data_IF_886891682264
#
_entry.id   IF_886891682264
#
_cell.length_a   1.000
_cell.length_b   1.000
_cell.length_c   1.000
_cell.angle_alpha   90.00
_cell.angle_beta   90.00
_cell.angle_gamma   90.00
#
_symmetry.space_group_name_H-M   'P 1'
#
loop_
_entity.id
_entity.type
_entity.pdbx_description
1 polymer ?
#
# COMPACT_ATOMS: atom_id res chain seq x y z
N UNK A 1 18.98 -9.65 8.34
CA UNK A 1 19.06 -8.81 7.15
C UNK A 1 19.34 -7.97 6.78
N UNK A 2 19.80 -7.63 5.46
CA UNK A 2 20.20 -6.17 5.09
C UNK A 2 19.36 -4.58 5.28
N UNK A 3 20.24 -4.13 6.45
CA UNK A 3 19.52 -3.29 6.87
C UNK A 3 19.32 -1.80 6.24
N UNK A 4 19.88 -1.73 5.22
CA UNK A 4 19.64 -0.90 3.67
C UNK A 4 17.99 -1.63 2.92
N UNK A 5 17.45 -2.36 3.56
CA UNK A 5 16.43 -2.98 2.45
C UNK A 5 15.36 -3.24 4.31
N UNK A 6 15.38 -2.71 5.16
CA UNK A 6 14.18 -2.78 6.77
C UNK A 6 13.42 -1.22 5.98
N UNK A 7 12.16 -1.78 6.02
CA UNK A 7 11.07 -0.54 5.99
C UNK A 7 10.56 -0.03 7.26
N UNK A 8 10.47 -1.19 7.60
CA UNK A 8 9.61 -0.61 9.13
C UNK A 8 9.83 -2.05 9.98
N UNK A 9 9.79 -1.17 11.44
CA UNK A 9 9.09 -2.53 12.78
C UNK A 9 7.35 -2.52 12.34
N UNK A 10 7.37 -4.20 12.41
CA UNK A 10 5.86 -4.56 12.64
C UNK A 10 5.07 -3.93 13.22
N UNK A 11 5.08 -3.18 14.79
CA UNK A 11 4.44 -2.91 15.75
C UNK A 11 3.84 -1.11 15.09
N UNK A 12 4.80 -0.60 13.80
CA UNK A 12 4.79 0.49 13.47
C UNK A 12 3.44 0.49 12.21
N UNK A 13 3.12 -0.98 11.85
CA UNK A 13 2.24 -0.87 10.54
C UNK A 13 0.72 -1.28 11.65
N UNK A 14 0.19 -0.10 11.07
CA UNK A 14 -0.95 0.07 11.45
C UNK A 14 -1.70 -1.28 11.14
N UNK A 15 -3.14 -1.25 11.96
CA UNK A 15 -4.10 -2.95 11.74
C UNK A 15 -5.46 -2.58 10.63
N UNK A 16 -5.95 -1.30 10.92
CA UNK A 16 -6.61 -0.73 10.09
C UNK A 16 -6.82 -0.20 9.07
N UNK A 17 -5.51 0.41 8.70
CA UNK A 17 -5.07 0.72 7.57
C UNK A 17 -3.51 0.18 6.93
N UNK A 18 -2.98 1.70 6.26
CA UNK A 18 -1.69 0.88 5.71
C UNK A 18 -0.30 1.98 6.03
N UNK A 19 0.57 1.26 5.62
CA UNK A 19 1.93 1.95 6.26
C UNK A 19 2.51 2.22 4.81
N UNK A 20 2.34 3.71 4.61
CA UNK A 20 3.18 3.99 2.57
C UNK A 20 4.50 4.13 3.16
N UNK A 21 5.17 3.51 2.09
CA UNK A 21 6.82 3.74 1.72
C UNK A 21 7.40 4.02 0.16
N UNK A 22 8.12 4.32 -0.25
CA UNK A 22 9.00 5.21 -1.64
C UNK A 22 9.86 3.60 -1.87
N UNK A 23 9.69 3.28 -2.88
CA UNK A 23 10.47 2.50 -3.93
C UNK A 23 11.28 2.59 -5.16
N UNK A 24 12.65 2.27 -5.31
CA UNK A 24 13.09 2.75 -6.70
C UNK A 24 13.05 1.23 -7.68
N UNK A 25 12.72 1.94 -8.62
CA UNK A 25 13.03 1.16 -9.93
C UNK A 25 13.73 1.44 -11.00
N UNK A 26 15.11 1.47 -11.11
CA UNK A 26 16.36 1.82 -11.98
C UNK A 26 16.29 3.22 -11.23
N UNK A 27 15.73 4.17 -12.54
CA UNK A 27 15.93 5.56 -11.93
C UNK A 27 14.51 6.31 -11.82
N UNK A 28 13.44 5.14 -11.45
CA UNK A 28 12.14 5.80 -11.09
C UNK A 28 11.61 6.04 -9.99
N UNK A 29 10.91 6.52 -8.99
CA UNK A 29 10.88 6.38 -7.74
C UNK A 29 9.02 5.78 -7.24
N UNK A 30 8.92 5.01 -7.01
CA UNK A 30 7.45 4.55 -7.00
C UNK A 30 6.91 4.48 -5.57
N UNK A 31 5.54 4.33 -5.34
CA UNK A 31 5.15 4.06 -4.15
C UNK A 31 4.52 2.48 -4.18
N UNK A 32 4.57 2.35 -2.71
CA UNK A 32 4.07 1.07 -2.31
C UNK A 32 3.02 0.84 -0.85
N UNK A 33 2.45 0.34 -0.38
CA UNK A 33 1.70 0.74 0.72
C UNK A 33 1.97 -1.11 1.90
N UNK A 34 2.39 -1.27 2.93
CA UNK A 34 2.02 -2.37 3.90
C UNK A 34 0.74 -2.25 4.26
N UNK A 35 0.40 -3.63 4.43
CA UNK A 35 -0.64 -3.93 4.73
C UNK A 35 -0.84 -5.29 5.73
N UNK A 36 -1.72 -5.31 7.35
CA UNK A 36 -1.29 -6.10 8.00
C UNK A 36 -2.71 -7.05 7.23
N UNK A 37 -2.59 -8.69 7.32
CA UNK A 37 -3.56 -9.58 6.48
C UNK A 37 -3.34 -10.99 6.80
N UNK A 38 -4.23 -11.52 7.60
CA UNK A 38 -3.98 -12.53 8.31
C UNK A 38 -3.11 -12.67 8.74
N UNK A 39 -2.90 -12.23 9.99
CA UNK A 39 -1.22 -12.25 11.14
C UNK A 39 0.00 -12.13 10.16
N UNK A 40 -0.01 -12.13 8.81
CA UNK A 40 1.38 -11.39 7.83
C UNK A 40 0.99 -10.37 7.83
N UNK A 41 2.27 -9.99 6.98
CA UNK A 41 2.42 -8.42 5.92
C UNK A 41 2.56 -8.45 5.12
N UNK A 42 1.50 -7.70 4.00
CA UNK A 42 1.58 -7.35 2.49
C UNK A 42 1.95 -6.91 2.31
N UNK A 43 2.39 -6.41 1.07
CA UNK A 43 2.64 -5.07 0.54
C UNK A 43 2.46 -5.06 -1.25
N UNK A 44 1.53 -4.04 -1.54
CA UNK A 44 1.28 -3.95 -2.41
C UNK A 44 1.60 -2.35 -3.16
N UNK A 45 1.72 -2.01 -4.50
CA UNK A 45 1.93 -0.72 -5.35
C UNK A 45 0.90 -0.19 -4.92
N UNK A 46 1.20 1.08 -4.72
CA UNK A 46 0.14 2.32 -4.36
C UNK A 46 -0.60 2.92 -4.98
N UNK A 47 -1.44 1.96 -6.10
CA UNK A 47 -2.42 3.03 -7.20
C UNK A 47 -3.40 1.75 -7.11
N UNK A 48 -4.22 2.21 -7.93
CA UNK A 48 -6.05 1.25 -7.97
C UNK A 48 -5.74 0.64 -9.54
N UNK A 49 -5.81 -0.57 -9.86
CA UNK A 49 -5.63 -1.18 -10.97
C UNK A 49 -6.70 -0.94 -12.00
N UNK A 50 -8.13 0.05 -11.55
CA UNK A 50 -8.78 0.99 -12.48
C UNK A 50 -8.04 2.18 -13.33
N UNK A 51 -7.42 3.05 -12.76
CA UNK A 51 -6.47 3.89 -12.95
C UNK A 51 -5.34 4.33 -12.24
N UNK A 52 -4.18 3.70 -12.75
CA UNK A 52 -2.75 3.90 -12.11
C UNK A 52 -2.68 5.12 -11.31
N UNK A 53 -2.64 6.28 -12.15
CA UNK A 53 -3.06 7.23 -11.21
C UNK A 53 -3.26 7.72 -10.37
N UNK A 54 -4.36 6.87 -9.43
CA UNK A 54 -5.32 7.09 -8.43
C UNK A 54 -4.59 6.32 -7.54
N UNK A 55 -3.88 7.05 -6.45
CA UNK A 55 -3.50 6.03 -5.12
C UNK A 55 -4.43 6.22 -3.92
N UNK A 56 -3.99 4.59 -3.87
CA UNK A 56 -5.09 4.21 -2.72
C UNK A 56 -4.59 5.05 -0.79
N UNK A 57 -3.33 5.02 -0.60
CA UNK A 57 -2.82 5.87 0.55
C UNK A 57 -2.16 7.05 -0.10
N UNK A 58 -2.44 8.33 0.50
CA UNK A 58 -1.73 9.45 0.16
C UNK A 58 -0.87 9.63 1.26
N UNK A 59 -0.75 8.97 2.50
CA UNK A 59 0.75 9.75 3.50
C UNK A 59 -0.63 9.57 5.01
N UNK A 60 -1.72 9.19 4.41
CA UNK A 60 -2.88 9.49 6.41
C UNK A 60 -3.09 8.07 6.31
N UNK A 61 -2.87 7.17 5.45
CA UNK A 61 -3.68 5.71 5.72
C UNK A 61 -4.56 5.37 4.37
N UNK A 62 -4.46 4.32 3.86
CA UNK A 62 -5.46 4.01 2.90
C UNK A 62 -7.45 3.42 3.53
N UNK A 63 -8.01 4.29 3.04
CA UNK A 63 -9.61 3.98 3.61
C UNK A 63 -9.52 2.08 3.72
N UNK A 64 -10.10 1.89 4.32
CA UNK A 64 -10.36 0.46 4.61
C UNK A 64 -12.10 0.17 5.37
N UNK A 65 -12.50 -1.05 4.61
CA UNK A 65 -13.86 -1.77 4.33
C UNK A 65 -13.69 -3.40 4.32
N UNK A 66 -14.27 -3.83 5.77
CA UNK A 66 -14.25 -5.33 5.68
C UNK A 66 -13.31 -6.34 5.73
N UNK A 67 -12.12 -5.49 6.18
CA UNK A 67 -10.54 -5.72 5.27
C UNK A 67 -9.82 -5.61 4.10
N UNK A 68 -10.79 -5.07 3.48
CA UNK A 68 -10.63 -4.37 1.64
C UNK A 68 -9.62 -3.16 2.36
N UNK A 69 -8.95 -2.50 1.10
CA UNK A 69 -8.45 -1.62 0.67
C UNK A 69 -9.52 -0.83 -0.41
N UNK A 70 -9.98 0.73 -0.28
CA UNK A 70 -10.79 0.99 -0.56
C UNK A 70 -10.14 1.93 -1.34
N UNK A 71 -10.45 2.05 -2.75
CA UNK A 71 -10.02 3.10 -3.78
C UNK A 71 -10.79 4.30 -3.72
N UNK A 72 -10.52 5.41 -3.62
CA UNK A 72 -10.90 6.63 -2.51
C UNK A 72 -11.30 7.59 -4.19
N UNK A 73 -11.40 7.31 -5.14
CA UNK A 73 -11.71 7.45 -6.62
C UNK A 73 -13.33 7.12 -6.89
N UNK A 74 -13.28 5.70 -6.81
CA UNK A 74 -14.40 4.88 -7.53
C UNK A 74 -14.96 4.06 -6.37
N UNK A 75 -14.85 3.86 -5.28
CA UNK A 75 -14.79 2.96 -4.58
C UNK A 75 -14.48 1.63 -4.95
N UNK A 76 -13.70 1.18 -5.89
CA UNK A 76 -13.38 -0.46 -5.54
C UNK A 76 -12.45 -0.69 -4.44
N UNK A 77 -12.55 -2.16 -3.99
CA UNK A 77 -12.56 -2.64 -3.50
C UNK A 77 -11.25 -3.94 -3.66
N UNK A 78 -10.48 -3.78 -2.72
CA UNK A 78 -8.88 -4.73 -2.97
C UNK A 78 -8.82 -5.51 -1.45
N UNK A 79 -9.21 -6.85 -1.74
CA UNK A 79 -8.73 -7.35 -0.53
C UNK A 79 -7.00 -8.01 0.04
N UNK A 80 -7.04 -7.38 1.37
CA UNK A 80 -5.77 -6.97 2.01
C UNK A 80 -4.34 -7.93 1.78
N UNK A 81 -5.10 -9.47 1.97
CA UNK A 81 -4.25 -10.99 1.52
C UNK A 81 -3.59 -11.10 -0.21
N UNK A 82 -4.44 -11.04 -0.63
CA UNK A 82 -4.67 -11.61 -2.10
C UNK A 82 -4.37 -10.37 -3.24
N UNK A 83 -4.50 -9.28 -3.08
CA UNK A 83 -5.16 -8.16 -3.15
C UNK A 83 -5.88 -7.94 -5.11
N UNK A 84 -7.01 -9.09 -4.68
CA UNK A 84 -7.67 -9.16 -5.69
C UNK A 84 -8.39 -7.96 -5.46
N UNK A 85 -9.22 -7.65 -6.51
CA UNK A 85 -10.45 -6.49 -6.29
C UNK A 85 -11.76 -7.08 -6.64
N UNK A 86 -12.67 -7.24 -5.65
CA UNK A 86 -13.75 -8.04 -5.07
C UNK A 86 -15.06 -7.36 -5.84
N UNK A 87 -15.10 -5.50 -6.08
CA UNK A 87 -15.90 -5.18 -6.34
C UNK A 87 -15.15 -3.61 -6.45
N UNK A 88 -15.93 -3.18 -7.93
CA UNK A 88 -16.00 -2.38 -8.53
C UNK A 88 -15.33 -1.99 -9.92
N UNK A 89 -14.75 -1.11 -11.04
CA UNK A 89 -14.55 -0.86 -12.14
C UNK A 89 -13.67 -1.85 -12.70
N UNK A 90 -12.77 -2.57 -11.78
CA UNK A 90 -11.74 -3.20 -11.99
C UNK A 90 -11.65 -4.34 -11.52
N UNK A 91 -13.28 -4.89 -11.33
CA UNK A 91 -13.44 -6.42 -10.55
C UNK A 91 -12.18 -7.13 -10.93
N UNK A 92 -11.91 -8.63 -10.24
CA UNK A 92 -11.17 -9.47 -10.79
C UNK A 92 -9.44 -9.26 -11.19
N UNK A 93 -9.30 -7.73 -10.82
CA UNK A 93 -7.81 -7.65 -11.16
C UNK A 93 -7.22 -7.94 -9.95
N UNK A 94 -5.87 -7.86 -9.93
CA UNK A 94 -4.85 -7.64 -8.59
C UNK A 94 -3.96 -6.79 -8.37
N UNK A 95 -3.94 -6.24 -7.25
CA UNK A 95 -2.76 -4.78 -6.98
C UNK A 95 -1.28 -5.79 -7.23
N UNK A 96 -0.20 -5.12 -7.68
CA UNK A 96 0.60 -5.29 -8.51
C UNK A 96 1.78 -5.78 -6.85
N UNK A 97 2.06 -6.65 -6.29
CA UNK A 97 2.68 -7.08 -5.69
C UNK A 97 4.57 -6.67 -5.09
N UNK A 98 4.17 -6.36 -3.65
CA UNK A 98 5.94 -6.49 -3.77
C UNK A 98 6.43 -6.83 -2.75
N UNK A 99 7.69 -7.79 -3.47
CA UNK A 99 8.01 -8.59 -1.96
C UNK A 99 8.93 -8.28 -0.70
N UNK A 100 8.02 -8.41 0.60
CA UNK A 100 8.56 -8.29 1.55
C UNK A 100 8.65 -9.46 2.53
N UNK A 101 9.01 -9.38 3.13
CA UNK A 101 9.65 -10.50 4.37
C UNK A 101 9.16 -10.01 5.88
N UNK A 102 8.71 -10.67 7.10
CA UNK A 102 9.10 -10.43 8.28
C UNK A 102 10.23 -11.44 9.16
N UNK A 103 11.43 -10.26 9.47
CA UNK A 103 12.56 -11.16 10.13
C UNK A 103 12.67 -9.99 11.40
N UNK A 104 12.61 -10.68 12.71
CA UNK A 104 12.89 -10.03 14.25
C UNK A 104 12.49 -9.09 14.20
N UNK A 105 10.57 -9.08 14.08
CA UNK A 105 9.65 -8.04 14.12
C UNK A 105 9.61 -6.90 13.35
N UNK A 106 10.45 -6.82 12.09
CA UNK A 106 10.38 -5.73 11.19
C UNK A 106 10.02 -5.96 9.85
N UNK A 107 9.42 -5.35 9.06
CA UNK A 107 9.51 -5.84 7.59
C UNK A 107 10.57 -5.30 6.88
N UNK A 108 11.17 -6.19 5.75
CA UNK A 108 12.21 -6.02 4.45
C UNK A 108 11.75 -6.08 3.38
N UNK A 109 11.94 -5.33 2.81
CA UNK A 109 11.87 -5.41 1.00
C UNK A 109 13.12 -6.69 0.11
N UNK A 110 12.24 -7.71 0.25
CA UNK A 110 12.89 -8.61 -0.43
C UNK A 110 13.30 -8.96 -2.39
N UNK A 111 12.09 -8.27 -2.63
CA UNK A 111 11.81 -8.03 -4.43
C UNK A 111 13.48 -7.43 -4.35
N UNK A 112 13.94 -8.24 -5.81
CA UNK A 112 15.24 -8.07 -6.39
C UNK A 112 15.10 -6.84 -7.09
N UNK A 113 13.66 -6.78 -8.19
CA UNK A 113 13.66 -5.48 -8.59
C UNK A 113 13.71 -3.94 -8.15
N UNK A 114 13.40 -3.59 -6.79
CA UNK A 114 13.39 -2.61 -6.16
C UNK A 114 14.55 -1.86 -5.22
N UNK A 115 14.89 -1.30 -4.85
CA UNK A 115 15.77 -0.44 -3.73
C UNK A 115 14.87 0.40 -2.72
N UNK A 116 14.54 0.25 -1.47
CA UNK A 116 14.05 0.58 -0.48
C UNK A 116 14.72 2.34 -0.50
N UNK A 117 13.42 3.36 -0.67
CA UNK A 117 14.17 5.10 -0.51
C UNK A 117 13.90 5.03 0.68
N UNK A 118 12.57 5.35 1.23
CA UNK A 118 12.35 6.32 2.48
C UNK A 118 10.73 5.32 2.82
N UNK A 119 10.57 5.57 4.50
CA UNK A 119 8.81 5.41 4.58
C UNK A 119 7.83 6.52 4.05
N UNK A 120 7.13 6.40 3.51
CA UNK A 120 6.03 7.72 3.34
C UNK A 120 6.26 7.91 1.74
N UNK A 121 5.67 9.07 1.45
CA UNK A 121 5.89 9.52 -0.10
C UNK A 121 7.12 10.24 -0.05
N UNK A 122 7.83 9.93 -1.29
CA UNK A 122 8.78 11.03 -2.14
C UNK A 122 7.73 12.52 -2.64
N UNK A 123 6.42 12.29 -2.51
CA UNK A 123 5.86 13.65 -3.36
C UNK A 123 4.79 14.30 -2.49
N UNK A 124 4.76 15.47 -2.24
CA UNK A 124 4.10 15.77 -1.64
C UNK A 124 2.40 16.03 -1.96
N UNK A 125 1.45 15.31 -1.58
CA UNK A 125 -0.27 15.43 -1.79
C UNK A 125 -0.65 16.72 -1.49
N UNK A 126 -1.11 17.12 -2.11
CA UNK A 126 -2.78 17.92 -1.28
C UNK A 126 -3.51 17.29 -0.77
N UNK A 127 -3.43 17.07 0.60
CA UNK A 127 -4.96 16.44 1.17
C UNK A 127 -5.59 17.52 1.51
N UNK A 128 -6.18 18.63 1.20
CA UNK A 128 -7.20 19.05 1.31
C UNK A 128 -8.39 18.95 0.79
N UNK A 129 -8.26 17.72 -0.28
CA UNK A 129 -9.60 16.78 -1.14
C UNK A 129 -10.05 16.12 -0.54
N UNK A 130 -9.55 15.28 0.81
CA UNK A 130 -9.59 14.09 1.08
C UNK A 130 -10.88 14.37 2.23
N UNK A 131 -12.10 15.56 1.82
CA UNK A 131 -13.19 15.37 2.54
C UNK A 131 -14.60 14.60 1.93
N UNK A 132 -13.83 13.30 3.09
CA UNK A 132 -15.38 12.15 3.27
C UNK A 132 -16.27 12.43 2.27
N UNK A 133 -16.68 11.06 1.87
CA UNK A 133 -17.76 11.25 0.84
C UNK A 133 -18.64 10.94 2.58
N UNK A 134 -19.60 11.75 2.93
CA UNK A 134 -20.43 11.53 3.83
C UNK A 134 -21.69 10.58 2.80
N UNK A 135 -21.71 9.78 3.43
CA UNK A 135 -22.59 8.72 3.74
C UNK A 135 -23.38 8.76 4.79
N UNK A 136 -24.55 10.05 4.48
CA UNK A 136 -25.79 10.33 5.58
C UNK A 136 -26.76 8.94 5.69
#
# INVERSE_FOLDING_TARGET
>A
MDENRRIAAVKEIPDDTTFLFTIRNGFDEEEAVLVEADDDIRAWKNYCQHWTDVRLDKGDGASMRDGELVCGKHGALFESDSGVCTYGPCEGAVLDEVDVTVEDGAVYLTDPDYEFVQQGSSIEYDLSSNRSLGFE
#
